data_IF_942215701614
#
_entry.id   IF_942215701614
#
_cell.length_a   1.000
_cell.length_b   1.000
_cell.length_c   1.000
_cell.angle_alpha   90.00
_cell.angle_beta   90.00
_cell.angle_gamma   90.00
#
_symmetry.space_group_name_H-M   'P 1'
#
loop_
_entity.id
_entity.type
_entity.pdbx_description
1 polymer ?
#
# COMPACT_ATOMS: atom_id res chain seq x y z
N UNK A 1 14.05 -6.52 15.08
CA UNK A 1 13.43 -8.07 15.35
C UNK A 1 12.72 -7.75 13.76
N UNK A 2 12.48 -8.94 13.11
CA UNK A 2 12.25 -8.96 11.38
C UNK A 2 10.61 -9.51 11.61
N UNK A 3 9.58 -8.53 11.30
CA UNK A 3 8.23 -8.66 11.72
C UNK A 3 8.00 -9.65 10.06
N UNK A 4 7.28 -11.11 10.63
CA UNK A 4 7.06 -11.95 9.83
C UNK A 4 5.32 -11.92 9.72
N UNK A 5 5.34 -12.53 8.87
CA UNK A 5 3.72 -12.62 8.19
C UNK A 5 2.92 -13.77 9.29
N UNK A 6 2.19 -13.25 9.69
CA UNK A 6 1.41 -13.94 10.75
C UNK A 6 0.62 -15.11 10.16
N UNK A 7 0.89 -16.54 9.96
CA UNK A 7 0.32 -17.28 9.26
C UNK A 7 -1.45 -17.79 10.02
N UNK A 8 -1.90 -17.87 8.38
CA UNK A 8 -3.43 -18.06 8.61
C UNK A 8 -3.97 -17.02 8.65
N UNK A 9 -3.69 -15.82 8.74
CA UNK A 9 -4.33 -14.09 8.59
C UNK A 9 -4.19 -13.60 7.16
N UNK A 10 -3.78 -14.29 6.53
CA UNK A 10 -3.63 -13.24 4.97
C UNK A 10 -5.19 -12.54 4.78
N UNK A 11 -4.69 -11.50 4.38
CA UNK A 11 -6.10 -10.33 3.62
C UNK A 11 -6.20 -10.84 2.20
N UNK A 12 -7.00 -11.18 2.26
CA UNK A 12 -7.73 -11.15 0.42
C UNK A 12 -8.45 -10.02 -0.11
N UNK A 13 -7.45 -9.76 -0.83
CA UNK A 13 -7.97 -8.15 -1.60
C UNK A 13 -9.25 -8.57 -2.83
N UNK A 14 -10.32 -8.96 -2.83
CA UNK A 14 -11.43 -9.38 -3.89
C UNK A 14 -11.05 -8.11 -4.68
N UNK A 15 -11.30 -8.01 -5.85
CA UNK A 15 -11.67 -7.41 -6.99
C UNK A 15 -12.90 -7.43 -7.50
N UNK A 16 -13.91 -6.26 -7.74
CA UNK A 16 -15.07 -6.57 -8.43
C UNK A 16 -14.96 -6.27 -10.38
N UNK A 17 -13.81 -6.47 -11.12
CA UNK A 17 -12.98 -6.58 -12.25
C UNK A 17 -12.72 -7.75 -12.48
N UNK A 18 -12.56 -8.06 -13.84
CA UNK A 18 -12.08 -9.23 -14.42
C UNK A 18 -11.48 -9.25 -15.15
N UNK A 19 -10.44 -10.25 -15.47
CA UNK A 19 -9.24 -10.49 -16.36
C UNK A 19 -9.70 -10.40 -17.95
N UNK A 20 -9.34 -9.48 -18.85
CA UNK A 20 -7.91 -8.20 -18.58
C UNK A 20 -8.38 -7.06 -17.84
N UNK A 21 -7.27 -6.97 -16.66
CA UNK A 21 -8.16 -6.07 -15.68
C UNK A 21 -8.19 -4.61 -16.74
N UNK A 22 -8.76 -4.03 -16.60
CA UNK A 22 -9.19 -2.56 -17.67
C UNK A 22 -7.96 -1.77 -16.51
N UNK A 23 -6.83 -1.05 -17.81
CA UNK A 23 -6.24 -0.40 -17.51
C UNK A 23 -5.54 0.52 -15.92
N UNK A 24 -5.83 -0.63 -15.14
CA UNK A 24 -5.58 -0.30 -13.78
C UNK A 24 -4.42 0.93 -13.86
N UNK A 25 -4.22 2.10 -13.92
CA UNK A 25 -2.78 2.63 -14.71
C UNK A 25 -1.91 2.12 -13.76
N UNK A 26 -0.62 1.37 -14.64
CA UNK A 26 0.77 1.37 -13.98
C UNK A 26 0.86 3.06 -13.92
N UNK A 27 0.87 3.57 -13.01
CA UNK A 27 0.57 5.03 -13.15
C UNK A 27 2.23 5.15 -12.66
N UNK A 28 2.76 6.10 -13.65
CA UNK A 28 4.23 6.29 -13.05
C UNK A 28 4.49 6.79 -12.31
N UNK A 29 5.55 6.49 -11.27
CA UNK A 29 5.89 7.24 -10.06
C UNK A 29 5.99 8.78 -10.20
N UNK A 30 5.10 9.66 -8.91
CA UNK A 30 4.88 10.69 -9.17
C UNK A 30 6.34 11.83 -9.27
N UNK A 31 6.79 12.69 -9.89
CA UNK A 31 7.96 13.42 -10.05
C UNK A 31 8.13 13.88 -8.11
N UNK A 32 9.18 13.29 -7.56
CA UNK A 32 9.50 14.17 -6.31
C UNK A 32 10.94 14.67 -6.34
N UNK A 33 10.69 15.96 -5.29
CA UNK A 33 12.27 16.45 -5.08
C UNK A 33 12.83 15.44 -4.42
N UNK A 34 14.21 15.89 -4.24
CA UNK A 34 15.47 15.45 -3.67
C UNK A 34 15.48 15.12 -2.60
N UNK A 35 15.49 16.21 -2.02
CA UNK A 35 14.67 15.96 -0.50
C UNK A 35 13.68 14.43 -0.19
N UNK A 36 12.52 14.53 -1.01
CA UNK A 36 11.39 13.65 -1.00
C UNK A 36 12.05 12.19 -1.39
N UNK A 37 12.70 11.88 -2.47
CA UNK A 37 13.50 10.60 -2.57
C UNK A 37 14.63 10.48 -1.96
N UNK A 38 15.39 10.50 -1.15
CA UNK A 38 16.23 10.48 0.51
C UNK A 38 14.85 9.99 1.60
N UNK A 39 14.13 10.35 1.59
CA UNK A 39 13.10 10.38 2.61
C UNK A 39 12.74 9.12 2.24
N UNK A 40 11.79 9.12 0.95
CA UNK A 40 11.36 7.62 0.45
C UNK A 40 12.57 6.45 0.59
N UNK A 41 13.39 6.51 -0.08
CA UNK A 41 14.53 5.55 0.00
C UNK A 41 14.50 4.96 1.51
N UNK A 42 15.29 6.03 2.47
CA UNK A 42 14.93 5.64 3.91
C UNK A 42 13.85 5.27 4.34
N UNK A 43 12.56 5.41 4.21
CA UNK A 43 11.14 3.97 4.77
C UNK A 43 11.27 3.06 3.78
N UNK A 44 11.53 2.66 2.76
CA UNK A 44 11.28 1.65 1.63
C UNK A 44 12.67 0.54 2.64
N UNK A 45 13.79 1.19 2.84
CA UNK A 45 14.73 0.30 3.86
C UNK A 45 14.56 -0.22 4.75
N UNK A 46 13.99 0.51 6.03
CA UNK A 46 13.56 -0.06 6.90
C UNK A 46 12.20 -1.13 6.92
N UNK A 47 11.54 -0.34 5.73
CA UNK A 47 10.33 -1.96 5.89
C UNK A 47 10.48 -2.84 5.30
N UNK A 48 12.14 -2.65 4.33
CA UNK A 48 12.60 -4.14 3.74
C UNK A 48 13.34 -4.67 4.74
N UNK A 49 13.74 -3.88 5.65
CA UNK A 49 15.00 -4.28 6.98
C UNK A 49 13.90 -5.01 7.97
N UNK A 50 12.53 -4.71 8.24
CA UNK A 50 11.88 -5.15 8.97
C UNK A 50 10.60 -6.10 8.41
N UNK A 51 11.12 -6.58 6.57
CA UNK A 51 10.24 -7.34 6.20
C UNK A 51 8.91 -7.49 5.76
N UNK A 52 8.46 -6.25 5.72
CA UNK A 52 7.00 -5.83 5.52
C UNK A 52 7.29 -5.80 3.55
N UNK A 53 8.49 -5.37 3.49
CA UNK A 53 8.17 -4.69 1.65
C UNK A 53 9.67 -5.93 1.46
N UNK A 54 9.53 -5.88 0.15
CA UNK A 54 10.18 -7.35 -0.71
C UNK A 54 10.61 -6.48 -2.16
N UNK A 55 11.29 -6.93 -3.08
CA UNK A 55 11.70 -6.46 -4.50
C UNK A 55 11.06 -7.55 -4.84
N UNK A 56 10.24 -7.07 -6.14
CA UNK A 56 9.69 -8.25 -7.12
C UNK A 56 10.87 -8.72 -7.80
N UNK A 57 11.00 -9.98 -7.96
CA UNK A 57 11.67 -10.41 -8.83
C UNK A 57 11.15 -10.48 -10.50
N UNK A 58 12.31 -10.44 -11.14
CA UNK A 58 12.18 -10.07 -12.80
C UNK A 58 11.35 -10.82 -13.61
N UNK A 59 11.14 -12.38 -13.25
CA UNK A 59 10.15 -13.71 -13.65
C UNK A 59 8.88 -13.03 -12.83
N UNK A 60 8.38 -12.42 -11.89
CA UNK A 60 7.42 -11.85 -11.22
C UNK A 60 6.37 -11.21 -11.93
N UNK A 61 4.81 -11.52 -12.49
CA UNK A 61 4.50 -10.92 -13.38
C UNK A 61 3.65 -9.94 -12.32
N UNK A 62 3.48 -8.70 -12.26
CA UNK A 62 2.96 -7.31 -11.87
C UNK A 62 2.08 -6.93 -12.98
N UNK A 63 0.99 -7.27 -12.15
CA UNK A 63 -0.59 -6.78 -12.97
C UNK A 63 -1.38 -5.36 -12.81
N UNK A 64 -0.47 -4.80 -10.87
CA UNK A 64 -0.92 -3.52 -10.69
C UNK A 64 -0.21 -3.19 -9.98
N UNK A 65 0.18 -1.81 -9.94
CA UNK A 65 1.16 -0.70 -9.53
C UNK A 65 0.59 0.30 -9.03
N UNK A 66 1.02 1.35 -8.11
CA UNK A 66 0.13 2.00 -7.34
C UNK A 66 1.36 3.27 -6.76
N UNK A 67 1.37 4.36 -7.05
CA UNK A 67 2.14 5.23 -6.74
C UNK A 67 2.77 5.38 -5.51
N UNK A 68 3.81 6.23 -4.91
CA UNK A 68 4.18 6.51 -3.12
C UNK A 68 4.71 7.61 -3.91
N UNK A 69 4.05 8.59 -2.55
CA UNK A 69 4.23 10.00 -2.45
C UNK A 69 4.94 10.25 -0.83
N UNK A 70 5.59 11.28 -0.79
CA UNK A 70 5.83 11.88 0.90
C UNK A 70 5.22 12.93 1.09
N UNK A 71 4.82 12.72 2.28
CA UNK A 71 3.84 13.41 3.07
C UNK A 71 4.82 13.81 4.12
N UNK A 72 4.80 15.55 4.31
CA UNK A 72 5.68 15.91 5.54
C UNK A 72 4.67 16.33 6.81
N UNK A 73 4.67 16.46 7.76
CA UNK A 73 4.27 17.53 9.33
C UNK A 73 5.38 17.42 10.21
N UNK A 74 5.33 18.62 10.60
CA UNK A 74 6.17 18.69 11.94
C UNK A 74 7.60 17.91 11.94
N UNK A 75 8.14 18.41 10.26
CA UNK A 75 9.69 17.67 10.27
C UNK A 75 9.55 16.57 9.87
N UNK A 76 8.54 15.83 9.85
CA UNK A 76 8.42 14.25 9.94
C UNK A 76 7.66 13.44 8.55
N UNK A 77 8.32 13.04 7.99
CA UNK A 77 7.81 12.56 6.65
C UNK A 77 7.35 11.30 7.15
N UNK A 78 6.53 11.06 6.08
CA UNK A 78 5.52 9.53 5.76
C UNK A 78 5.41 9.17 4.16
N UNK A 79 5.87 7.70 3.85
CA UNK A 79 5.32 7.24 2.76
C UNK A 79 3.56 6.76 2.40
N UNK A 80 3.14 7.64 1.83
CA UNK A 80 2.01 7.10 1.47
C UNK A 80 1.73 6.86 0.16
N UNK A 81 0.95 5.41 0.13
CA UNK A 81 0.62 5.02 -1.39
C UNK A 81 -0.87 5.33 -1.66
N UNK A 82 -1.00 5.89 -2.97
CA UNK A 82 -2.82 6.33 -4.05
C UNK A 82 -2.86 4.96 -4.23
N UNK A 83 -3.49 4.70 -3.85
CA UNK A 83 -4.27 3.62 -3.62
C UNK A 83 -5.69 3.78 -4.40
N UNK A 84 -6.39 4.97 -4.96
CA UNK A 84 -7.69 5.48 -5.02
C UNK A 84 -8.11 4.72 -6.36
N UNK A 85 -6.95 4.40 -7.23
CA UNK A 85 -7.49 3.63 -8.83
C UNK A 85 -7.87 2.43 -8.09
N UNK A 86 -6.99 1.54 -7.24
CA UNK A 86 -7.32 0.32 -6.82
C UNK A 86 -8.64 0.23 -6.36
N UNK A 87 -8.83 1.01 -5.09
CA UNK A 87 -9.97 1.27 -4.41
C UNK A 87 -11.06 1.46 -5.05
N UNK A 88 -11.49 1.81 -6.41
CA UNK A 88 -12.75 1.67 -7.10
C UNK A 88 -13.16 0.16 -7.99
N UNK A 89 -11.86 -0.83 -7.92
CA UNK A 89 -11.87 -1.94 -8.41
C UNK A 89 -12.11 -3.26 -7.26
N UNK A 90 -11.59 -2.89 -5.94
CA UNK A 90 -12.09 -3.33 -5.40
C UNK A 90 -13.40 -3.93 -4.14
N UNK A 91 -13.66 -4.65 -4.18
CA UNK A 91 -14.66 -4.91 -3.34
C UNK A 91 -14.55 -4.71 -1.49
N UNK A 92 -15.30 -3.75 -1.24
CA UNK A 92 -15.61 -3.12 0.04
C UNK A 92 -15.25 -4.33 1.34
N UNK A 93 -14.66 -4.88 2.01
CA UNK A 93 -14.48 -5.18 3.35
C UNK A 93 -15.81 -4.45 4.44
N UNK A 94 -17.30 -4.87 4.55
CA UNK A 94 -18.04 -4.54 5.57
C UNK A 94 -17.94 -4.99 6.74
N UNK A 95 -16.98 -5.85 7.48
CA UNK A 95 -17.13 -5.74 8.80
C UNK A 95 -17.75 -5.03 9.80
N UNK A 96 -18.34 -5.35 10.56
CA UNK A 96 -19.20 -4.28 11.19
C UNK A 96 -18.31 -3.86 12.62
N UNK A 97 -18.44 -2.35 12.32
CA UNK A 97 -17.24 -1.93 13.60
C UNK A 97 -18.34 -1.08 14.10
N UNK A 98 -18.42 -1.28 15.38
CA UNK A 98 -19.39 -0.50 15.85
C UNK A 98 -19.14 0.81 16.39
N UNK A 99 -20.22 1.96 16.28
CA UNK A 99 -20.30 2.91 16.83
C UNK A 99 -19.64 3.50 18.20
N UNK A 100 -18.64 4.53 17.92
CA UNK A 100 -18.28 4.72 19.51
C UNK A 100 -19.26 4.68 20.91
N UNK A 101 -20.63 4.94 20.42
CA UNK A 101 -21.35 4.88 21.64
C UNK A 101 -22.31 3.94 21.84
N UNK A 102 -21.93 2.60 21.08
CA UNK A 102 -22.51 1.47 20.45
C UNK A 102 -20.95 0.42 21.41
N UNK A 103 -20.13 1.29 21.93
CA UNK A 103 -18.99 0.23 22.64
C UNK A 103 -19.13 0.43 23.74
N UNK A 104 -19.47 1.92 24.93
CA UNK A 104 -19.62 2.05 26.06
C UNK A 104 -20.63 1.37 26.81
N UNK A 105 -21.41 0.84 26.30
CA UNK A 105 -22.73 0.21 27.11
C UNK A 105 -22.65 -1.03 27.31
#
# INVERSE_FOLDING_TARGET
EQLEAIKGHEVDITLNIDRPYPQVPRRPSYPGSPRAREALEKHIQELIQLGILRKVGHNEEVEVTTPVIIAWHNHKSRMVGDFRALNTSTVPDRYPIPRIQETFT
#
